data_IF_305157767663
#
_entry.id   IF_305157767663
#
_cell.length_a   1.000
_cell.length_b   1.000
_cell.length_c   1.000
_cell.angle_alpha   90.00
_cell.angle_beta   90.00
_cell.angle_gamma   90.00
#
_symmetry.space_group_name_H-M   'P 1'
#
loop_
_entity.id
_entity.type
_entity.pdbx_description
1 polymer ?
#
# COMPACT_ATOMS: atom_id res chain seq x y z
N UNK A 1 -7.54 9.31 20.59
CA UNK A 1 -7.17 9.22 18.88
C UNK A 1 -5.65 8.53 18.77
N UNK A 2 -6.19 7.27 18.58
CA UNK A 2 -4.98 6.67 18.07
C UNK A 2 -4.81 5.74 16.78
N UNK A 3 -4.52 6.20 15.96
CA UNK A 3 -4.12 5.32 14.83
C UNK A 3 -2.98 5.05 14.50
N UNK A 4 -2.90 3.93 15.42
CA UNK A 4 -1.88 3.12 15.49
C UNK A 4 -1.09 3.13 14.21
N UNK A 5 0.37 3.92 13.95
CA UNK A 5 0.56 3.16 12.88
C UNK A 5 1.32 2.41 12.98
N UNK A 6 1.24 1.68 11.79
CA UNK A 6 1.65 -0.08 11.58
C UNK A 6 3.27 0.19 11.75
N UNK A 7 3.35 -0.61 13.14
CA UNK A 7 4.88 -0.49 14.06
C UNK A 7 5.79 -1.40 12.94
N UNK A 8 5.01 -2.33 12.05
CA UNK A 8 6.23 -3.64 11.45
C UNK A 8 5.79 -3.29 9.72
N UNK A 9 6.52 -3.36 9.15
CA UNK A 9 6.34 -3.18 7.67
C UNK A 9 5.94 -4.40 7.05
N UNK A 10 6.01 -5.62 7.52
CA UNK A 10 5.34 -6.93 6.99
C UNK A 10 3.10 -6.41 7.06
N UNK A 11 3.18 -5.37 7.65
CA UNK A 11 2.01 -4.98 7.85
C UNK A 11 1.28 -4.19 6.29
N UNK A 12 2.43 -4.31 5.75
CA UNK A 12 1.99 -2.91 4.49
C UNK A 12 2.40 -3.77 3.35
N UNK A 13 1.31 -3.54 2.45
CA UNK A 13 1.50 -3.61 0.79
C UNK A 13 1.42 -2.59 -0.09
N UNK A 14 2.03 -2.86 -1.09
CA UNK A 14 2.10 -2.26 -2.01
C UNK A 14 1.04 -2.67 -3.24
N UNK A 15 -0.03 -2.14 -4.23
CA UNK A 15 -0.75 -2.56 -4.98
C UNK A 15 -0.72 -1.87 -6.10
N UNK A 16 -0.05 -2.61 -7.35
CA UNK A 16 -0.04 -1.83 -8.78
C UNK A 16 -0.99 -2.18 -9.69
N UNK A 17 -1.58 -1.91 -10.32
CA UNK A 17 -2.57 -2.25 -11.40
C UNK A 17 -3.07 -3.85 -11.31
N UNK A 18 -3.26 -3.31 -10.01
CA UNK A 18 -4.19 -4.90 -9.72
C UNK A 18 -3.54 -5.93 -9.04
N UNK A 19 -1.77 -5.94 -8.99
CA UNK A 19 -0.79 -6.66 -8.77
C UNK A 19 -0.57 -6.52 -7.16
N UNK A 20 -0.39 -7.10 -6.53
CA UNK A 20 0.56 -7.03 -5.43
C UNK A 20 2.22 -6.82 -5.45
N UNK A 21 3.03 -5.73 -4.84
CA UNK A 21 4.14 -5.65 -5.35
C UNK A 21 4.59 -6.55 -4.00
N UNK A 22 5.38 -7.41 -4.62
CA UNK A 22 6.46 -8.60 -3.26
C UNK A 22 8.05 -7.53 -3.22
N UNK A 23 8.33 -7.76 -1.98
CA UNK A 23 9.09 -6.66 -1.15
C UNK A 23 10.82 -6.96 -1.51
N UNK A 24 10.95 -7.69 -2.68
CA UNK A 24 12.19 -8.12 -3.40
C UNK A 24 11.94 -7.48 -4.38
N UNK A 25 10.98 -7.04 -5.13
CA UNK A 25 10.85 -6.79 -6.59
C UNK A 25 11.37 -5.41 -6.79
N UNK A 26 12.00 -5.00 -7.77
CA UNK A 26 12.26 -3.73 -8.40
C UNK A 26 11.59 -3.09 -8.92
N UNK A 27 11.35 -1.90 -9.15
CA UNK A 27 10.53 -0.92 -10.21
C UNK A 27 10.44 -1.10 -11.29
N UNK A 28 11.51 -1.82 -11.90
CA UNK A 28 12.19 -2.16 -13.53
C UNK A 28 11.34 -3.41 -13.58
N UNK A 29 11.18 -4.46 -12.62
CA UNK A 29 10.94 -5.73 -12.92
C UNK A 29 8.81 -5.63 -12.86
N UNK A 30 8.54 -4.55 -12.12
CA UNK A 30 7.66 -4.34 -12.13
C UNK A 30 6.67 -3.25 -12.86
N UNK A 31 7.86 -3.23 -14.34
CA UNK A 31 7.58 -2.45 -15.13
C UNK A 31 6.99 -1.19 -15.12
N UNK A 32 7.15 -0.25 -13.98
CA UNK A 32 7.33 1.30 -13.85
C UNK A 32 8.41 2.23 -14.16
N UNK A 33 7.81 2.94 -15.27
CA UNK A 33 8.41 3.89 -16.04
C UNK A 33 9.14 4.80 -15.49
N UNK A 34 10.47 5.28 -15.62
CA UNK A 34 11.33 6.14 -14.94
C UNK A 34 10.76 7.43 -15.91
N UNK A 35 10.73 8.66 -15.18
CA UNK A 35 10.75 9.78 -15.28
C UNK A 35 9.06 10.11 -15.51
N UNK A 36 8.26 9.05 -15.06
CA UNK A 36 6.64 9.44 -14.88
C UNK A 36 6.10 9.48 -13.49
N UNK A 37 4.95 10.23 -13.30
CA UNK A 37 4.51 9.56 -11.63
C UNK A 37 3.83 8.32 -12.10
N UNK A 38 3.94 7.32 -11.05
CA UNK A 38 2.95 6.12 -10.86
C UNK A 38 2.53 6.07 -9.43
N UNK A 39 0.74 6.13 -9.84
CA UNK A 39 0.05 5.62 -8.84
C UNK A 39 -0.48 4.29 -8.42
N UNK A 40 0.04 4.16 -7.23
CA UNK A 40 -0.11 3.01 -6.14
C UNK A 40 -0.88 2.74 -4.78
N UNK A 41 -1.42 1.48 -4.82
CA UNK A 41 -2.40 1.68 -3.64
C UNK A 41 -1.01 1.16 -2.51
N UNK A 42 -1.13 1.88 -0.94
CA UNK A 42 -0.59 1.42 -0.45
C UNK A 42 -1.41 0.70 1.00
N UNK A 43 -1.55 -0.73 1.19
CA UNK A 43 -2.00 -1.66 1.83
C UNK A 43 -2.07 -1.56 3.10
N UNK A 44 -2.62 -1.18 4.06
CA UNK A 44 -2.10 -1.28 5.78
C UNK A 44 -3.27 -2.39 6.68
N UNK A 45 -2.61 -3.62 6.70
CA UNK A 45 -3.52 -4.81 7.62
C UNK A 45 -3.25 -4.05 8.82
N UNK A 46 -4.18 -4.07 9.59
CA UNK A 46 -4.18 -3.82 11.00
C UNK A 46 -4.35 -5.53 11.87
N UNK A 47 -3.97 -5.23 13.18
CA UNK A 47 -4.12 -6.90 13.87
C UNK A 47 -5.81 -7.13 13.82
N UNK A 48 -6.91 -6.25 12.93
CA UNK A 48 -8.30 -6.87 12.72
C UNK A 48 -8.55 -6.85 11.75
N UNK A 49 -8.45 -6.87 10.31
CA UNK A 49 -8.55 -6.94 9.22
C UNK A 49 -8.51 -8.39 8.51
N UNK A 50 -8.85 -9.81 9.54
CA UNK A 50 -9.03 -10.75 9.27
C UNK A 50 -10.14 -10.77 8.19
N UNK A 51 -9.66 -10.99 6.71
CA UNK A 51 -10.51 -11.95 5.53
C UNK A 51 -11.57 -10.98 5.23
N UNK A 52 -11.41 -11.49 3.80
CA UNK A 52 -12.62 -11.40 2.98
C UNK A 52 -13.50 -10.30 2.17
N UNK A 53 -13.40 -10.22 0.63
CA UNK A 53 -14.36 -9.51 0.17
C UNK A 53 -14.72 -7.67 0.04
N UNK A 54 -14.85 -7.82 -1.50
CA UNK A 54 -14.95 -6.36 -1.76
C UNK A 54 -15.81 -5.67 -1.00
N UNK A 55 -15.55 -4.70 0.00
CA UNK A 55 -16.64 -3.89 0.75
C UNK A 55 -16.14 -2.65 0.12
N UNK A 56 -16.92 -1.71 -0.45
CA UNK A 56 -17.62 -0.70 -0.67
C UNK A 56 -17.00 0.78 0.40
N UNK A 57 -15.68 0.97 0.71
CA UNK A 57 -15.47 1.67 1.85
C UNK A 57 -15.09 3.20 1.77
N UNK A 58 -16.17 4.23 2.21
CA UNK A 58 -16.09 5.24 1.39
C UNK A 58 -14.94 6.33 2.21
N UNK A 59 -14.89 7.29 1.10
CA UNK A 59 -13.06 8.22 1.72
C UNK A 59 -13.37 8.51 2.48
N UNK A 60 -12.67 8.72 3.73
CA UNK A 60 -12.03 9.57 4.39
C UNK A 60 -10.08 9.93 3.90
N UNK A 61 -9.58 11.26 3.71
CA UNK A 61 -8.39 11.49 2.87
C UNK A 61 -7.52 11.67 4.39
N UNK A 62 -7.46 10.74 5.01
CA UNK A 62 -6.08 10.79 6.05
C UNK A 62 -4.77 10.58 4.96
N UNK A 63 -3.40 11.70 4.62
CA UNK A 63 -2.92 11.66 4.48
C UNK A 63 -1.66 10.96 4.65
N UNK A 64 -0.90 10.06 4.35
CA UNK A 64 -0.08 8.89 4.86
C UNK A 64 1.27 9.53 4.26
N UNK A 65 2.43 9.94 4.69
CA UNK A 65 3.61 10.71 4.67
C UNK A 65 4.53 8.97 4.43
N UNK A 66 4.77 8.82 3.27
CA UNK A 66 5.68 7.38 3.45
C UNK A 66 7.36 8.01 2.05
N UNK A 67 8.24 7.76 2.95
CA UNK A 67 9.59 8.27 2.05
C UNK A 67 9.86 7.14 1.49
N UNK A 68 10.23 6.88 0.39
CA UNK A 68 10.85 5.89 -0.34
C UNK A 68 12.08 6.54 -1.03
N UNK A 69 13.34 5.50 0.09
CA UNK A 69 14.47 5.96 -0.17
C UNK A 69 15.27 5.40 -1.38
#
# INVERSE_FOLDING_TARGET
FGIDAPSDISKLRILHLGRMLDNSVTLEASKIPAGQATVVHLLISGNGASNNSAAKLEKKSGGCSCIIQ
#
